data_IF_830065900993
#
_entry.id   IF_830065900993
#
_cell.length_a   1.000
_cell.length_b   1.000
_cell.length_c   1.000
_cell.angle_alpha   90.00
_cell.angle_beta   90.00
_cell.angle_gamma   90.00
#
_symmetry.space_group_name_H-M   'P 1'
#
loop_
_entity.id
_entity.type
_entity.pdbx_description
1 polymer ?
#
# COMPACT_ATOMS: atom_id res chain seq x y z
N UNK A 1 -25.84 11.25 51.19
CA UNK A 1 -24.71 12.61 50.07
C UNK A 1 -23.56 12.33 49.92
N UNK A 2 -22.32 12.07 50.84
CA UNK A 2 -20.95 11.87 50.32
C UNK A 2 -20.69 11.08 49.36
N UNK A 3 -21.76 9.56 49.79
CA UNK A 3 -21.33 8.65 48.58
C UNK A 3 -21.60 8.78 46.80
N UNK A 4 -22.41 9.54 46.76
CA UNK A 4 -22.71 10.05 45.31
C UNK A 4 -21.59 10.64 44.62
N UNK A 5 -21.29 11.59 44.97
CA UNK A 5 -20.25 13.15 44.95
C UNK A 5 -18.99 12.49 44.85
N UNK A 6 -18.82 11.10 46.08
CA UNK A 6 -17.75 10.37 45.97
C UNK A 6 -17.10 9.52 44.11
N UNK A 7 -18.73 8.89 44.23
CA UNK A 7 -18.61 8.18 42.84
C UNK A 7 -18.75 8.95 41.49
N UNK A 8 -19.30 10.35 41.28
CA UNK A 8 -18.77 11.12 40.60
C UNK A 8 -17.80 11.82 40.35
N UNK A 9 -16.99 12.29 41.22
CA UNK A 9 -15.79 12.39 41.13
C UNK A 9 -14.84 11.52 40.57
N UNK A 10 -15.21 10.29 41.02
CA UNK A 10 -13.82 9.09 40.55
C UNK A 10 -14.66 8.93 39.12
N UNK A 11 -15.61 9.35 39.01
CA UNK A 11 -16.54 8.81 37.61
C UNK A 11 -15.61 9.92 36.48
N UNK A 12 -15.53 11.38 36.54
CA UNK A 12 -14.90 12.21 36.27
C UNK A 12 -13.63 11.95 35.96
N UNK A 13 -13.05 11.56 37.10
CA UNK A 13 -11.28 11.36 36.81
C UNK A 13 -11.34 10.34 35.91
N UNK A 14 -12.18 9.01 35.93
CA UNK A 14 -11.94 7.61 35.00
C UNK A 14 -12.14 8.68 33.46
N UNK A 15 -13.10 9.27 33.56
CA UNK A 15 -13.44 9.75 31.93
C UNK A 15 -11.95 10.54 31.62
N UNK A 16 -11.75 11.32 32.36
CA UNK A 16 -10.65 12.20 31.63
C UNK A 16 -8.99 11.21 31.59
N UNK A 17 -8.85 10.26 32.26
CA UNK A 17 -7.53 9.70 32.27
C UNK A 17 -7.93 8.48 30.97
N UNK A 18 -9.17 7.90 30.83
CA UNK A 18 -9.34 7.26 29.75
C UNK A 18 -9.72 8.16 28.38
N UNK A 19 -9.90 9.45 28.28
CA UNK A 19 -9.52 10.58 27.33
C UNK A 19 -7.88 10.30 26.93
N UNK A 20 -7.31 11.03 28.17
CA UNK A 20 -5.55 11.01 27.96
C UNK A 20 -5.40 9.68 27.13
N UNK A 21 -5.87 8.50 27.63
CA UNK A 21 -4.95 7.04 27.23
C UNK A 21 -5.21 6.88 25.28
N UNK A 22 -6.72 7.07 25.19
CA UNK A 22 -7.17 7.34 23.71
C UNK A 22 -6.44 8.83 22.99
N UNK A 23 -6.25 9.62 23.30
CA UNK A 23 -5.34 10.61 22.51
C UNK A 23 -3.76 10.05 22.39
N UNK A 24 -3.46 9.77 23.52
CA UNK A 24 -1.93 8.99 22.93
C UNK A 24 -2.10 7.64 22.42
N UNK A 25 -3.28 6.70 22.56
CA UNK A 25 -3.61 6.14 21.17
C UNK A 25 -3.46 6.55 20.15
N UNK A 26 -4.20 7.61 19.83
CA UNK A 26 -4.59 8.18 18.20
C UNK A 26 -3.38 8.50 17.79
N UNK A 27 -2.33 9.07 18.68
CA UNK A 27 -1.06 9.60 18.41
C UNK A 27 0.18 8.66 17.62
N UNK A 28 0.20 7.74 18.50
CA UNK A 28 0.86 6.51 18.08
C UNK A 28 0.37 5.84 17.03
N UNK A 29 -0.93 5.88 16.79
CA UNK A 29 -1.73 4.71 15.84
C UNK A 29 -1.18 6.04 14.31
N UNK A 30 -1.16 7.31 14.41
CA UNK A 30 -0.70 8.42 13.45
C UNK A 30 0.50 8.44 13.27
N UNK A 31 1.71 8.27 13.99
CA UNK A 31 3.01 7.58 14.08
C UNK A 31 3.03 6.26 13.43
N UNK A 32 2.59 5.22 13.80
CA UNK A 32 2.58 4.01 13.00
C UNK A 32 2.45 4.35 11.09
N UNK A 33 0.90 4.96 11.14
CA UNK A 33 0.58 4.95 9.75
C UNK A 33 1.76 5.44 8.82
N UNK A 34 1.86 6.38 9.45
CA UNK A 34 3.32 7.40 8.58
C UNK A 34 4.53 6.14 8.52
N UNK A 35 5.17 5.80 9.18
CA UNK A 35 5.84 4.48 9.36
C UNK A 35 5.86 3.49 8.12
N UNK A 36 4.39 3.08 8.07
CA UNK A 36 4.06 2.12 7.53
C UNK A 36 4.38 2.74 5.71
N UNK A 37 4.15 3.84 6.15
CA UNK A 37 4.20 4.99 4.50
C UNK A 37 5.21 4.70 4.22
N UNK A 38 6.29 4.87 5.07
CA UNK A 38 7.80 5.19 4.46
C UNK A 38 8.17 3.36 4.31
N UNK A 39 7.92 2.81 4.77
CA UNK A 39 8.14 0.77 4.51
C UNK A 39 7.64 0.72 3.24
N UNK A 40 6.69 1.27 2.83
CA UNK A 40 6.17 0.85 1.14
C UNK A 40 6.89 1.54 0.41
N UNK A 41 7.15 2.86 0.54
CA UNK A 41 8.14 3.47 -0.33
C UNK A 41 9.47 2.60 -0.77
N UNK A 42 10.38 1.86 0.89
CA UNK A 42 11.51 1.11 0.33
C UNK A 42 10.99 -0.62 -0.24
N UNK A 43 9.58 -0.69 -0.28
CA UNK A 43 9.29 -1.93 -0.84
C UNK A 43 8.97 -1.11 -2.32
N UNK A 44 8.34 -0.50 -2.66
CA UNK A 44 7.96 -0.42 -4.08
C UNK A 44 9.39 0.53 -4.75
N UNK A 45 10.88 0.72 -4.17
CA UNK A 45 11.52 1.08 -4.67
C UNK A 45 12.53 -0.46 -4.57
N UNK A 46 12.30 -1.38 -4.00
CA UNK A 46 12.76 -2.59 -4.05
C UNK A 46 12.26 -3.18 -5.32
N UNK A 47 10.63 -3.26 -5.65
CA UNK A 47 10.73 -3.86 -6.37
C UNK A 47 10.90 -3.45 -7.67
N UNK A 48 11.18 -2.06 -7.57
CA UNK A 48 11.49 -1.67 -9.15
C UNK A 48 12.75 -1.94 -9.33
N UNK A 49 13.99 -1.80 -8.46
CA UNK A 49 15.20 -2.80 -8.47
C UNK A 49 14.95 -3.35 -9.36
N UNK A 50 14.74 -4.53 -8.46
CA UNK A 50 14.29 -6.01 -8.84
C UNK A 50 13.64 -5.99 -10.36
N UNK A 51 12.83 -5.38 -10.78
CA UNK A 51 12.78 -4.85 -11.97
C UNK A 51 13.69 -4.75 -13.14
N UNK A 52 14.40 -3.79 -13.17
CA UNK A 52 15.84 -3.50 -13.64
C UNK A 52 17.19 -4.44 -13.59
N UNK A 53 17.18 -5.38 -12.11
CA UNK A 53 18.12 -6.60 -12.35
C UNK A 53 17.76 -7.31 -13.57
N UNK A 54 15.86 -7.67 -13.53
CA UNK A 54 15.41 -9.05 -13.97
C UNK A 54 15.73 -8.81 -15.65
N UNK A 55 15.52 -7.54 -15.48
CA UNK A 55 15.82 -6.84 -17.46
C UNK A 55 17.22 -6.85 -18.07
N UNK A 56 17.74 -6.73 -16.87
CA UNK A 56 20.15 -6.12 -17.32
C UNK A 56 19.87 -7.51 -17.18
N UNK A 57 19.58 -8.46 -16.47
CA UNK A 57 19.97 -10.69 -16.98
C UNK A 57 19.35 -11.09 -18.42
N UNK A 58 18.62 -10.44 -18.44
CA UNK A 58 17.63 -11.32 -19.50
C UNK A 58 18.51 -10.29 -20.78
N UNK A 59 18.61 -9.05 -20.31
CA UNK A 59 20.01 -8.66 -21.60
C UNK A 59 21.09 -9.72 -21.37
N UNK A 60 21.73 -9.38 -20.47
CA UNK A 60 22.80 -9.88 -19.97
C UNK A 60 23.35 -11.50 -21.35
N UNK A 61 21.69 -12.47 -20.73
CA UNK A 61 21.65 -13.52 -21.07
C UNK A 61 21.93 -13.54 -22.93
N UNK A 62 21.35 -12.47 -23.61
CA UNK A 62 21.78 -12.76 -24.87
C UNK A 62 23.07 -11.68 -25.41
N UNK A 63 23.75 -11.74 -24.46
CA UNK A 63 25.09 -10.87 -24.83
C UNK A 63 25.48 -12.25 -24.51
N UNK A 64 25.86 -13.45 -23.71
CA UNK A 64 26.07 -14.42 -23.34
C UNK A 64 26.00 -15.72 -24.23
N UNK A 65 24.69 -15.54 -24.79
CA UNK A 65 24.34 -16.61 -25.97
C UNK A 65 25.26 -15.78 -27.37
N UNK A 66 25.28 -14.95 -27.79
CA UNK A 66 26.16 -13.96 -28.82
C UNK A 66 27.50 -14.57 -28.41
N UNK A 67 28.25 -14.60 -27.30
CA UNK A 67 29.68 -15.25 -27.39
C UNK A 67 29.44 -16.73 -27.76
N UNK A 68 28.64 -17.19 -26.80
CA UNK A 68 28.71 -19.06 -27.42
C UNK A 68 28.28 -19.07 -28.77
N UNK A 69 27.79 -18.29 -29.51
CA UNK A 69 27.80 -18.07 -30.87
C UNK A 69 28.79 -18.03 -32.03
N UNK A 70 29.75 -16.88 -31.47
CA UNK A 70 30.94 -16.95 -31.67
C UNK A 70 32.10 -17.80 -32.25
N UNK A 71 32.26 -18.41 -30.52
CA UNK A 71 33.10 -19.56 -30.18
C UNK A 71 32.47 -20.52 -30.89
N UNK A 72 30.88 -20.54 -31.41
CA UNK A 72 30.75 -21.72 -32.28
C UNK A 72 31.26 -22.05 -33.40
N UNK A 73 30.64 -20.47 -33.97
CA UNK A 73 31.72 -20.65 -35.32
C UNK A 73 32.89 -20.67 -35.92
N UNK A 74 33.89 -20.31 -35.00
CA UNK A 74 35.13 -20.03 -34.94
C UNK A 74 35.51 -21.47 -34.76
N UNK A 75 34.80 -22.66 -33.90
CA UNK A 75 35.34 -24.16 -33.73
C UNK A 75 34.72 -24.83 -35.07
N UNK A 76 33.10 -24.38 -35.26
CA UNK A 76 32.77 -24.94 -36.59
C UNK A 76 33.59 -24.50 -38.16
N UNK A 77 33.89 -23.72 -38.00
CA UNK A 77 35.19 -23.25 -38.99
C UNK A 77 36.51 -23.91 -39.16
N UNK A 78 37.26 -24.41 -37.74
CA UNK A 78 38.37 -24.99 -37.73
C UNK A 78 38.13 -26.50 -37.90
N UNK A 79 37.21 -27.28 -37.33
CA UNK A 79 36.67 -28.54 -37.76
C UNK A 79 35.73 -29.10 -39.19
N UNK A 80 35.57 -28.36 -39.90
CA UNK A 80 35.02 -28.51 -41.09
C UNK A 80 35.92 -29.03 -42.66
N UNK A 81 35.92 -30.30 -42.79
CA UNK A 81 36.37 -30.83 -43.75
C UNK A 81 35.06 -31.66 -44.64
N UNK A 82 34.98 -31.32 -46.26
CA UNK A 82 34.22 -31.77 -46.34
C UNK A 82 32.61 -31.14 -47.08
N UNK A 83 32.16 -30.29 -48.24
CA UNK A 83 30.81 -30.95 -48.95
C UNK A 83 29.90 -29.65 -48.67
N UNK A 84 29.76 -28.82 -49.71
CA UNK A 84 28.82 -28.31 -50.85
C UNK A 84 27.59 -27.48 -50.32
N UNK A 85 26.97 -26.79 -51.22
CA UNK A 85 26.32 -25.30 -50.34
C UNK A 85 24.69 -25.86 -51.21
N UNK A 86 23.93 -25.04 -50.57
CA UNK A 86 22.49 -25.13 -51.38
C UNK A 86 22.02 -23.54 -50.81
N UNK A 87 21.60 -22.43 -51.37
CA UNK A 87 20.90 -21.98 -52.14
C UNK A 87 19.57 -21.04 -50.89
N UNK A 88 19.47 -20.16 -51.11
CA UNK A 88 18.55 -18.75 -51.02
C UNK A 88 17.27 -18.60 -50.38
N UNK A 89 16.67 -18.20 -49.83
CA UNK A 89 15.46 -17.91 -49.46
C UNK A 89 15.10 -16.70 -49.15
N UNK A 90 14.71 -15.51 -49.40
CA UNK A 90 14.68 -13.71 -49.14
C UNK A 90 12.93 -13.85 -49.09
N UNK A 91 11.74 -13.54 -48.41
CA UNK A 91 10.90 -12.80 -48.53
C UNK A 91 10.13 -12.42 -47.51
N UNK A 92 9.72 -10.76 -47.56
CA UNK A 92 9.20 -10.11 -47.22
C UNK A 92 7.83 -9.84 -46.89
N UNK A 93 6.99 -9.10 -45.99
CA UNK A 93 5.87 -8.29 -45.97
C UNK A 93 4.91 -8.80 -45.31
N UNK A 94 4.59 -8.20 -44.00
CA UNK A 94 3.13 -6.83 -43.60
C UNK A 94 1.66 -7.36 -43.92
N UNK A 95 1.37 -7.00 -42.73
CA UNK A 95 -0.22 -6.63 -42.45
C UNK A 95 -1.68 -6.80 -43.36
N UNK A 96 -3.10 -7.16 -41.97
CA UNK A 96 -4.23 -6.81 -41.75
C UNK A 96 -5.28 -7.14 -42.78
N UNK A 97 -6.57 -7.29 -42.61
CA UNK A 97 -7.19 -6.39 -42.74
C UNK A 97 -8.11 -6.07 -40.91
N UNK A 98 -8.50 -5.13 -40.80
CA UNK A 98 -9.25 -3.94 -40.98
C UNK A 98 -11.03 -4.36 -40.99
N UNK A 99 -11.27 -3.86 -39.90
CA UNK A 99 -13.20 -3.23 -39.72
C UNK A 99 -13.35 -3.38 -38.23
N UNK A 100 -13.12 -1.31 -37.84
CA UNK A 100 -14.31 -0.44 -38.02
C UNK A 100 -15.67 -0.70 -37.24
N UNK A 101 -16.04 0.19 -35.88
CA UNK A 101 -17.17 1.40 -36.53
C UNK A 101 -17.49 1.35 -34.75
N UNK A 102 -17.59 3.16 -34.81
CA UNK A 102 -18.68 3.86 -34.09
C UNK A 102 -18.99 4.21 -33.10
N UNK A 103 -18.48 5.32 -32.29
CA UNK A 103 -18.41 6.50 -31.60
C UNK A 103 -20.58 6.49 -31.77
N UNK A 104 -21.12 6.41 -30.45
CA UNK A 104 -22.08 7.77 -29.80
C UNK A 104 -22.22 7.88 -28.72
N UNK A 105 -21.55 8.77 -27.82
CA UNK A 105 -23.41 9.85 -26.82
C UNK A 105 -23.06 9.65 -25.46
N UNK A 106 -22.69 10.88 -24.74
CA UNK A 106 -23.18 11.63 -24.06
C UNK A 106 -24.09 11.22 -23.40
N UNK A 107 -23.60 11.76 -22.24
CA UNK A 107 -24.33 12.81 -20.97
C UNK A 107 -23.95 12.82 -19.37
N UNK A 108 -23.87 14.05 -18.70
CA UNK A 108 -23.96 14.49 -17.95
C UNK A 108 -25.15 14.54 -17.24
N UNK A 109 -25.36 14.12 -15.85
CA UNK A 109 -26.38 14.62 -14.97
C UNK A 109 -25.40 14.40 -13.28
N UNK A 110 -25.13 15.73 -12.87
CA UNK A 110 -25.76 16.46 -11.60
C UNK A 110 -26.71 15.34 -10.24
N UNK A 111 -26.36 15.49 -9.33
CA UNK A 111 -26.92 14.89 -8.05
C UNK A 111 -27.13 15.98 -7.40
N UNK A 112 -28.10 16.52 -7.35
CA UNK A 112 -28.15 17.90 -5.81
C UNK A 112 -28.50 17.28 -4.50
N UNK A 113 -27.98 17.43 -3.42
CA UNK A 113 -28.63 17.73 -2.01
C UNK A 113 -29.79 18.12 -1.95
N UNK A 114 -30.44 17.97 -1.49
CA UNK A 114 -31.15 18.95 -0.05
C UNK A 114 -31.29 18.71 0.81
N UNK A 115 -31.58 19.45 2.10
CA UNK A 115 -32.33 19.63 2.97
C UNK A 115 -31.61 19.06 4.74
N UNK A 116 -31.43 20.72 5.77
CA UNK A 116 -31.19 21.28 6.59
C UNK A 116 -32.69 20.82 7.59
N UNK A 117 -32.24 20.58 9.25
CA UNK A 117 -33.29 20.84 10.08
C UNK A 117 -33.04 21.41 10.86
N UNK A 118 -33.94 22.11 11.04
CA UNK A 118 -33.58 23.36 12.18
C UNK A 118 -34.09 22.85 13.56
N UNK A 119 -33.26 22.44 14.43
CA UNK A 119 -34.08 21.43 15.85
C UNK A 119 -33.69 22.22 16.97
N UNK A 120 -34.35 23.59 17.26
CA UNK A 120 -34.95 23.77 18.54
C UNK A 120 -33.67 24.32 19.74
N UNK A 121 -33.59 25.74 19.85
CA UNK A 121 -33.69 26.31 21.52
C UNK A 121 -34.84 25.80 22.11
N UNK A 122 -34.70 25.72 23.29
CA UNK A 122 -35.68 25.91 24.29
C UNK A 122 -35.03 26.06 25.45
N UNK A 123 -35.65 27.50 25.89
CA UNK A 123 -35.35 28.55 26.90
C UNK A 123 -36.65 28.29 28.01
N UNK A 124 -36.33 27.94 29.69
CA UNK A 124 -37.38 28.11 30.19
C UNK A 124 -36.60 27.12 31.52
N UNK A 125 -36.28 27.13 32.70
CA UNK A 125 -37.53 28.45 33.48
C UNK A 125 -36.29 28.42 34.80
N UNK A 126 -35.84 29.33 35.46
CA UNK A 126 -35.86 29.62 36.45
C UNK A 126 -36.42 29.65 38.10
N UNK A 127 -36.00 27.95 38.97
CA UNK A 127 -36.61 27.56 39.86
C UNK A 127 -35.88 27.94 41.24
N UNK A 128 -35.44 28.99 41.63
CA UNK A 128 -34.40 28.81 43.25
C UNK A 128 -34.79 28.08 43.85
N UNK A 129 -33.94 26.87 44.16
CA UNK A 129 -33.93 25.73 45.11
C UNK A 129 -32.08 25.75 45.39
N UNK A 130 -32.11 25.85 46.41
CA UNK A 130 -30.55 26.30 46.68
C UNK A 130 -29.81 24.72 47.16
N UNK A 131 -28.84 24.72 45.53
CA UNK A 131 -27.29 24.70 45.93
C UNK A 131 -26.68 23.66 46.51
N UNK A 132 -26.93 22.63 45.98
CA UNK A 132 -25.91 21.43 46.13
C UNK A 132 -26.43 20.22 44.31
N UNK A 133 -27.70 20.50 43.65
CA UNK A 133 -27.69 20.30 42.57
C UNK A 133 -27.22 20.99 41.11
N UNK A 134 -26.47 21.82 41.48
CA UNK A 134 -26.29 22.53 40.40
C UNK A 134 -24.48 22.21 40.02
N UNK A 135 -23.60 21.97 40.75
CA UNK A 135 -22.06 21.68 40.79
C UNK A 135 -22.23 20.32 40.58
N UNK A 136 -23.41 19.20 41.21
CA UNK A 136 -24.10 18.18 40.31
C UNK A 136 -23.88 17.92 39.29
N UNK A 137 -25.06 18.65 38.60
CA UNK A 137 -25.52 18.81 37.17
C UNK A 137 -24.41 19.26 36.67
N UNK A 138 -23.62 20.09 36.68
CA UNK A 138 -22.47 20.49 36.14
C UNK A 138 -21.12 19.19 35.98
N UNK A 139 -20.90 18.43 36.81
CA UNK A 139 -20.11 16.96 36.77
C UNK A 139 -20.89 16.78 35.98
N UNK A 140 -21.59 15.83 36.06
CA UNK A 140 -22.13 14.92 34.93
C UNK A 140 -22.19 15.42 33.83
N UNK A 141 -22.97 17.20 33.49
CA UNK A 141 -22.67 17.30 31.80
C UNK A 141 -20.86 17.40 31.39
N UNK A 142 -20.61 17.44 32.24
CA UNK A 142 -18.59 17.45 31.92
C UNK A 142 -18.10 15.81 31.78
N UNK A 143 -18.84 15.02 33.02
CA UNK A 143 -19.00 13.26 32.31
C UNK A 143 -19.50 13.19 30.76
N UNK A 144 -20.80 13.12 30.53
CA UNK A 144 -21.22 13.60 29.29
C UNK A 144 -20.40 13.76 27.87
N UNK A 145 -19.57 14.91 27.96
CA UNK A 145 -19.27 15.89 27.32
C UNK A 145 -17.52 14.61 26.95
N UNK A 146 -17.01 14.36 28.23
CA UNK A 146 -16.02 13.43 28.03
C UNK A 146 -16.00 12.67 27.36
N UNK A 147 -17.45 11.79 27.56
CA UNK A 147 -17.63 10.43 26.84
C UNK A 147 -17.83 10.63 25.37
N UNK A 148 -18.91 11.99 25.30
CA UNK A 148 -18.63 12.07 23.53
C UNK A 148 -17.02 12.32 22.92
N UNK A 149 -16.26 12.85 23.57
CA UNK A 149 -15.29 12.99 23.23
C UNK A 149 -14.40 12.05 22.92
N UNK A 150 -14.40 10.84 23.87
CA UNK A 150 -14.05 9.54 23.99
C UNK A 150 -14.88 8.80 23.12
N UNK A 151 -16.07 9.07 22.52
CA UNK A 151 -16.74 8.31 21.50
C UNK A 151 -16.20 9.45 19.71
N UNK A 152 -15.53 10.08 20.21
CA UNK A 152 -14.69 10.66 18.85
C UNK A 152 -14.07 9.85 18.66
N UNK A 153 -12.84 10.11 19.53
CA UNK A 153 -11.60 9.48 19.79
C UNK A 153 -11.30 7.95 19.17
N UNK A 154 -12.26 7.09 20.03
CA UNK A 154 -12.48 5.71 19.81
C UNK A 154 -12.84 5.35 17.86
N UNK A 155 -13.64 6.20 17.31
CA UNK A 155 -14.16 6.15 15.80
C UNK A 155 -12.77 6.93 15.43
N UNK A 156 -12.02 7.55 15.69
CA UNK A 156 -11.00 7.82 14.67
C UNK A 156 -9.73 6.78 14.38
N UNK A 157 -9.66 6.29 15.88
CA UNK A 157 -8.63 4.76 15.94
C UNK A 157 -9.10 4.39 15.51
N UNK A 158 -10.34 3.57 15.61
CA UNK A 158 -10.95 2.41 14.61
C UNK A 158 -10.91 2.92 13.11
N UNK A 159 -10.67 4.25 12.41
CA UNK A 159 -10.81 4.71 11.09
C UNK A 159 -9.13 3.99 11.60
N UNK A 160 -8.16 4.76 11.94
CA UNK A 160 -6.50 4.06 11.64
C UNK A 160 -6.28 3.00 12.01
N UNK A 161 -7.11 2.04 12.94
CA UNK A 161 -6.65 0.89 12.48
C UNK A 161 -7.10 -0.17 11.57
N UNK A 162 -8.18 0.43 10.86
CA UNK A 162 -8.56 -0.16 9.90
C UNK A 162 -7.50 0.23 8.51
N UNK A 163 -7.63 1.46 8.42
CA UNK A 163 -6.04 1.72 7.31
C UNK A 163 -4.92 1.59 7.42
N UNK A 164 -4.79 1.03 8.72
CA UNK A 164 -3.25 0.31 9.05
C UNK A 164 -3.11 -1.37 8.70
N UNK A 165 -4.95 -1.68 9.00
CA UNK A 165 -4.99 -3.20 8.45
C UNK A 165 -4.90 -3.47 6.84
N UNK A 166 -5.50 -2.83 6.11
CA UNK A 166 -5.48 -2.28 4.92
C UNK A 166 -4.15 -2.29 4.08
N UNK A 167 -3.25 -1.28 4.32
CA UNK A 167 -2.02 -0.89 4.34
C UNK A 167 -0.73 -1.84 4.23
N UNK A 168 -0.77 -2.95 5.55
CA UNK A 168 -0.19 -3.99 5.93
C UNK A 168 -0.97 -5.01 4.97
N UNK A 169 -2.23 -5.58 4.26
CA UNK A 169 -2.10 -6.61 3.93
C UNK A 169 -1.82 -5.94 2.17
N UNK A 170 -2.30 -4.81 1.90
CA UNK A 170 -1.38 -4.20 0.70
C UNK A 170 0.23 -4.32 0.55
N UNK A 171 0.85 -4.04 1.41
CA UNK A 171 2.39 -4.35 1.43
C UNK A 171 2.86 -5.97 1.52
N UNK A 172 2.08 -7.05 1.84
CA UNK A 172 2.24 -8.04 1.50
C UNK A 172 2.15 -8.85 0.34
N UNK A 173 1.51 -8.03 -0.01
CA UNK A 173 0.90 -8.69 -1.29
C UNK A 173 2.31 -8.00 -2.66
N UNK A 174 2.53 -6.98 -2.04
CA UNK A 174 3.89 -6.23 -2.46
C UNK A 174 5.27 -7.21 -2.09
N UNK A 175 5.45 -7.37 -0.76
CA UNK A 175 6.56 -8.46 -0.59
C UNK A 175 6.47 -9.82 -0.99
N UNK A 176 5.42 -10.02 -1.83
CA UNK A 176 5.22 -11.66 -1.94
C UNK A 176 5.90 -11.53 -3.61
N UNK A 177 5.16 -10.30 -4.43
CA UNK A 177 5.96 -9.82 -5.79
C UNK A 177 6.95 -9.61 -5.53
N UNK A 178 8.23 -9.12 -4.85
CA UNK A 178 9.66 -8.81 -4.55
C UNK A 178 10.17 -9.95 -3.94
N UNK A 179 9.41 -11.08 -3.27
CA UNK A 179 10.05 -12.35 -2.80
C UNK A 179 10.31 -13.15 -4.54
N UNK A 180 8.85 -13.21 -5.54
CA UNK A 180 9.03 -14.03 -6.92
C UNK A 180 9.93 -12.83 -7.64
N UNK A 181 9.94 -11.52 -7.84
CA UNK A 181 10.78 -10.78 -8.27
C UNK A 181 12.02 -11.44 -8.03
N UNK A 182 12.56 -11.65 -7.24
CA UNK A 182 13.96 -11.93 -6.01
C UNK A 182 14.23 -13.03 -6.46
N UNK A 183 13.79 -14.41 -6.47
CA UNK A 183 14.09 -15.93 -6.88
C UNK A 183 14.14 -16.17 -7.74
N UNK A 184 13.79 -15.20 -9.24
CA UNK A 184 13.89 -15.04 -10.50
C UNK A 184 15.11 -14.52 -10.82
N UNK A 185 15.29 -13.76 -9.93
CA UNK A 185 16.75 -12.69 -10.64
C UNK A 185 17.83 -13.72 -9.82
N UNK A 186 17.62 -14.46 -8.90
CA UNK A 186 18.84 -15.66 -7.87
C UNK A 186 19.00 -16.52 -9.00
N UNK A 187 18.34 -17.23 -9.37
CA UNK A 187 18.30 -18.35 -10.51
C UNK A 187 18.88 -17.91 -11.70
N UNK A 188 18.21 -16.82 -12.50
CA UNK A 188 19.20 -16.49 -13.19
C UNK A 188 20.36 -15.98 -13.58
N UNK A 189 20.54 -15.20 -11.99
CA UNK A 189 22.18 -14.65 -11.84
C UNK A 189 23.08 -15.94 -11.96
N UNK A 190 22.29 -16.85 -11.18
CA UNK A 190 23.55 -18.13 -10.69
C UNK A 190 23.70 -18.71 -11.84
N UNK A 191 22.73 -19.26 -12.81
CA UNK A 191 22.93 -19.63 -14.31
C UNK A 191 23.83 -18.87 -14.85
N UNK A 192 23.69 -17.53 -15.06
CA UNK A 192 24.91 -16.82 -16.12
C UNK A 192 26.42 -16.84 -15.40
N UNK A 193 26.25 -16.75 -14.26
CA UNK A 193 27.73 -16.85 -13.34
C UNK A 193 28.30 -18.13 -14.01
N UNK A 194 27.15 -19.53 -13.73
CA UNK A 194 28.06 -20.51 -14.20
C UNK A 194 28.39 -20.19 -15.78
N UNK A 195 27.33 -19.86 -16.27
CA UNK A 195 27.73 -20.15 -17.94
C UNK A 195 29.25 -19.08 -18.57
N UNK A 196 28.89 -17.90 -17.83
CA UNK A 196 30.22 -17.13 -18.03
C UNK A 196 31.45 -17.95 -17.32
N UNK A 197 31.55 -18.14 -16.39
CA UNK A 197 32.80 -19.55 -15.82
C UNK A 197 32.94 -19.70 -16.73
N UNK A 198 32.11 -20.71 -17.51
CA UNK A 198 32.26 -21.80 -18.33
C UNK A 198 33.32 -21.59 -19.66
N UNK A 199 32.82 -19.95 -19.93
CA UNK A 199 33.40 -19.19 -21.38
C UNK A 199 34.69 -18.93 -21.09
N UNK A 200 35.03 -17.83 -19.78
CA UNK A 200 36.00 -17.56 -19.25
C UNK A 200 37.10 -18.89 -19.11
N UNK A 201 37.06 -20.61 -19.19
CA UNK A 201 37.71 -21.91 -18.35
C UNK A 201 38.05 -21.93 -19.86
N UNK A 202 37.52 -21.62 -20.94
CA UNK A 202 37.52 -22.84 -22.35
C UNK A 202 39.20 -21.86 -23.29
N UNK A 203 39.76 -22.08 -21.99
CA UNK A 203 41.22 -21.35 -22.58
C UNK A 203 42.26 -22.40 -23.24
#
# INVERSE_FOLDING_TARGET
MQQKERIEAESLESTQRSLRLLQESEDIGISTAEELQKQREQLERTDRNLDNINSTLRYTQKKIDGFKSVFSSIKNYLTKKSDSPAVAGVSKDNNVPSADRTFYGNERKDVCSPDEHPGKCLKKISLNSEDHTSDLLSVNDTIDRNLDQMCISVKNIKGLALNLGEEIESQNDLIDRIMDKSDRADITLNKQCREMNKLIKKK
#
